data_IF_476480368161
#
_entry.id   IF_476480368161
#
_cell.length_a   1.000
_cell.length_b   1.000
_cell.length_c   1.000
_cell.angle_alpha   90.00
_cell.angle_beta   90.00
_cell.angle_gamma   90.00
#
_symmetry.space_group_name_H-M   'P 1'
#
loop_
_entity.id
_entity.type
_entity.pdbx_description
1 polymer ?
#
# COMPACT_ATOMS: atom_id res chain seq x y z
N UNK A 1 7.03 6.53 1.96
CA UNK A 1 6.09 6.02 1.00
C UNK A 1 7.26 5.22 0.10
N UNK A 2 8.63 4.72 0.46
CA UNK A 2 9.70 4.75 -0.54
C UNK A 2 9.81 3.12 -0.08
N UNK A 3 9.01 2.23 -0.47
CA UNK A 3 8.99 0.90 -0.98
C UNK A 3 8.68 0.73 -2.09
N UNK A 4 9.18 -0.24 -2.99
CA UNK A 4 8.67 -0.71 -4.32
C UNK A 4 7.25 -1.09 -4.53
N UNK A 5 6.76 -1.59 -5.52
CA UNK A 5 5.17 -1.20 -6.11
C UNK A 5 4.75 -1.69 -5.07
N UNK A 6 3.53 -1.21 -4.87
CA UNK A 6 2.46 -1.43 -3.35
C UNK A 6 1.23 -2.21 -4.00
N UNK A 7 0.69 -3.34 -3.81
CA UNK A 7 -0.35 -3.79 -4.33
C UNK A 7 -2.11 -3.19 -3.85
N UNK A 8 -2.47 -2.55 -4.13
CA UNK A 8 -3.69 -1.94 -4.37
C UNK A 8 -4.78 -3.12 -3.85
N UNK A 9 -5.44 -3.00 -3.28
CA UNK A 9 -6.60 -3.97 -2.36
C UNK A 9 -8.27 -3.06 -2.42
N UNK A 10 -8.66 -3.63 -4.14
CA UNK A 10 -10.09 -2.70 -3.75
C UNK A 10 -11.12 -3.56 -4.33
N UNK A 11 -12.08 -3.08 -3.13
CA UNK A 11 -13.69 -3.43 -3.14
C UNK A 11 -14.61 -2.87 -3.17
N UNK A 12 -15.27 -3.16 -4.20
CA UNK A 12 -16.43 -2.37 -4.47
C UNK A 12 -15.67 -0.83 -5.39
N UNK A 13 -15.14 -0.65 -5.84
CA UNK A 13 -14.46 0.96 -6.15
C UNK A 13 -13.70 1.62 -5.27
N UNK A 14 -13.42 0.94 -3.99
CA UNK A 14 -12.97 1.11 -2.64
C UNK A 14 -11.80 1.03 -2.29
N UNK A 15 -10.68 1.66 -2.39
CA UNK A 15 -9.47 1.46 -1.54
C UNK A 15 -9.70 0.68 -0.36
N UNK A 16 -9.67 -0.44 -0.03
CA UNK A 16 -9.60 -1.06 1.18
C UNK A 16 -8.02 -1.08 1.95
N UNK A 17 -6.82 -1.72 1.12
CA UNK A 17 -6.16 -1.89 1.78
C UNK A 17 -4.50 -1.08 0.63
N UNK A 18 -3.53 -0.87 1.25
CA UNK A 18 -2.07 -1.11 0.66
C UNK A 18 -1.25 -1.75 1.08
N UNK A 19 -0.89 -2.64 0.36
CA UNK A 19 0.24 -3.89 0.56
C UNK A 19 1.68 -3.02 -0.01
N UNK A 20 3.06 -2.95 1.14
CA UNK A 20 4.29 -2.77 0.55
C UNK A 20 4.95 -3.75 0.84
N UNK A 21 5.93 -4.39 0.31
CA UNK A 21 6.72 -5.55 -0.11
C UNK A 21 7.88 -4.97 0.10
N UNK A 22 9.24 -5.20 0.92
CA UNK A 22 10.27 -4.73 1.10
C UNK A 22 10.76 -6.10 0.70
N UNK A 23 11.71 -5.79 -0.85
CA UNK A 23 12.26 -7.25 -1.36
C UNK A 23 13.97 -6.59 -0.81
N UNK A 24 14.88 -7.57 -0.50
CA UNK A 24 16.11 -7.78 0.06
C UNK A 24 16.48 -8.85 -0.68
N UNK A 25 18.18 -9.47 -1.72
CA UNK A 25 18.56 -10.94 -1.97
C UNK A 25 17.26 -11.39 -2.47
N UNK A 26 16.31 -10.45 -3.61
CA UNK A 26 15.47 -11.63 -4.55
C UNK A 26 14.24 -12.26 -3.55
N UNK A 27 14.18 -11.90 -2.34
CA UNK A 27 13.05 -12.59 -1.83
C UNK A 27 12.55 -10.99 -0.79
N UNK A 28 11.23 -11.63 -0.23
CA UNK A 28 10.42 -11.37 0.47
C UNK A 28 10.88 -10.90 1.73
N UNK A 29 11.25 -9.84 2.31
CA UNK A 29 11.97 -10.09 3.66
C UNK A 29 10.91 -9.27 4.50
N UNK A 30 9.98 -8.70 4.42
CA UNK A 30 8.68 -8.06 5.22
C UNK A 30 7.36 -7.95 3.82
N UNK A 31 6.28 -7.92 4.40
CA UNK A 31 5.27 -7.51 4.19
C UNK A 31 4.79 -6.28 4.92
N UNK A 32 3.96 -4.87 4.57
CA UNK A 32 3.33 -3.95 4.99
C UNK A 32 2.11 -3.93 4.70
N UNK A 33 0.94 -4.05 5.42
CA UNK A 33 -0.38 -3.90 5.60
C UNK A 33 -0.72 -2.65 5.65
N UNK A 34 -1.49 -1.25 5.09
CA UNK A 34 -1.83 -0.43 5.92
C UNK A 34 -3.49 -0.15 5.67
N UNK A 35 -3.97 -0.47 6.27
CA UNK A 35 -5.76 -0.60 6.58
C UNK A 35 -6.09 0.66 7.09
N UNK A 36 -5.70 1.77 6.77
CA UNK A 36 -6.38 3.06 7.50
C UNK A 36 -6.96 4.10 6.32
N UNK A 37 -8.66 3.93 6.36
CA UNK A 37 -9.23 4.62 5.44
C UNK A 37 -8.84 6.16 5.34
N UNK A 38 -8.64 6.66 6.76
CA UNK A 38 -8.05 8.04 6.81
C UNK A 38 -7.00 8.06 5.68
N UNK A 39 -5.61 7.53 5.48
CA UNK A 39 -4.82 8.13 5.04
C UNK A 39 -4.49 7.33 3.42
N UNK A 40 -5.72 6.64 3.49
CA UNK A 40 -5.99 6.66 1.84
C UNK A 40 -6.91 7.18 0.86
N UNK A 41 -7.17 8.56 1.87
CA UNK A 41 -8.11 9.80 1.01
C UNK A 41 -6.71 9.68 0.20
N UNK A 42 -7.40 10.52 -0.96
CA UNK A 42 -6.31 11.25 -2.28
C UNK A 42 -5.90 12.42 -1.62
N UNK A 43 -4.70 12.64 -1.29
CA UNK A 43 -3.96 13.76 -1.34
C UNK A 43 -3.94 14.58 -2.51
N UNK A 44 -5.57 14.96 -2.56
CA UNK A 44 -5.68 16.49 -3.22
C UNK A 44 -5.27 17.54 -2.67
N UNK A 45 -3.66 17.79 -2.78
CA UNK A 45 -3.18 19.43 -2.41
C UNK A 45 -4.52 20.12 -3.48
N UNK A 46 -4.73 20.61 -2.67
CA UNK A 46 -5.48 22.44 -3.05
C UNK A 46 -3.90 23.08 -3.37
#
# INVERSE_FOLDING_TARGET
MNGRPGLVVQVDDTVQAVLALDVGDDRVTRIRAVRNPEKLRPWTAG
#
